data_IF_991507712739
#
_entry.id   IF_991507712739
#
_cell.length_a   1.000
_cell.length_b   1.000
_cell.length_c   1.000
_cell.angle_alpha   90.00
_cell.angle_beta   90.00
_cell.angle_gamma   90.00
#
_symmetry.space_group_name_H-M   'P 1'
#
loop_
_entity.id
_entity.type
_entity.pdbx_description
1 polymer ?
#
# COMPACT_ATOMS: atom_id res chain seq x y z
N UNK A 1 -35.45 3.47 -0.31
CA UNK A 1 -33.51 4.02 -0.80
C UNK A 1 -33.84 4.98 0.48
N UNK A 2 -32.54 5.15 1.21
CA UNK A 2 -32.10 6.74 2.24
C UNK A 2 -30.80 7.17 1.49
N UNK A 3 -30.53 8.81 1.89
CA UNK A 3 -29.88 9.40 1.48
C UNK A 3 -28.78 9.32 2.89
N UNK A 4 -27.51 9.48 2.13
CA UNK A 4 -26.32 9.37 2.63
C UNK A 4 -26.40 10.80 3.40
N UNK A 5 -26.51 10.99 4.27
CA UNK A 5 -26.18 12.45 5.54
C UNK A 5 -24.62 13.00 4.96
N UNK A 6 -23.74 12.28 4.61
CA UNK A 6 -21.99 12.65 4.23
C UNK A 6 -21.89 13.07 2.56
N UNK A 7 -22.25 12.13 1.90
CA UNK A 7 -22.27 12.70 0.66
C UNK A 7 -23.69 12.86 -0.24
N UNK A 8 -24.52 12.45 0.41
CA UNK A 8 -26.00 12.57 -0.20
C UNK A 8 -26.30 12.14 -1.55
N UNK A 9 -25.46 10.88 -1.38
CA UNK A 9 -25.76 9.83 -2.38
C UNK A 9 -27.17 8.78 -2.29
N UNK A 10 -27.89 8.34 -2.97
CA UNK A 10 -28.83 7.31 -2.54
C UNK A 10 -28.41 6.08 -2.08
N UNK A 11 -28.81 5.10 -1.22
CA UNK A 11 -28.57 4.28 -1.07
C UNK A 11 -29.75 3.16 -0.56
N UNK A 12 -29.64 1.92 -1.08
CA UNK A 12 -30.77 1.20 -0.50
C UNK A 12 -30.65 0.73 0.77
N UNK A 13 -32.29 0.60 0.71
CA UNK A 13 -32.30 0.60 2.59
C UNK A 13 -31.84 -0.91 3.25
N UNK A 14 -31.68 -1.79 2.39
CA UNK A 14 -30.78 -2.84 2.71
C UNK A 14 -29.35 -2.69 2.99
N UNK A 15 -28.88 -1.68 2.57
CA UNK A 15 -27.65 -1.60 3.17
C UNK A 15 -27.17 -0.93 3.81
N UNK A 16 -26.15 -1.65 5.17
CA UNK A 16 -26.14 -0.77 6.21
C UNK A 16 -24.80 0.69 6.09
N UNK A 17 -24.00 0.37 5.34
CA UNK A 17 -22.82 1.37 4.40
C UNK A 17 -23.05 1.53 3.20
N UNK A 18 -22.39 3.15 3.52
CA UNK A 18 -23.09 3.89 2.06
C UNK A 18 -22.07 3.63 1.52
N UNK A 19 -21.78 3.31 0.14
CA UNK A 19 -21.01 2.44 -0.83
C UNK A 19 -20.18 3.81 -1.41
N UNK A 20 -20.88 4.84 -1.64
CA UNK A 20 -19.81 5.75 -1.69
C UNK A 20 -18.63 6.65 -0.75
N UNK A 21 -18.95 6.81 0.24
CA UNK A 21 -18.50 7.16 1.14
C UNK A 21 -17.97 6.94 2.59
N UNK A 22 -18.01 5.33 2.38
CA UNK A 22 -18.12 4.16 4.00
C UNK A 22 -18.68 4.88 5.42
N UNK A 23 -19.62 5.72 5.30
CA UNK A 23 -20.72 5.91 6.26
C UNK A 23 -21.60 5.02 6.82
N UNK A 24 -21.31 4.48 7.75
CA UNK A 24 -22.08 3.17 8.34
C UNK A 24 -23.29 3.81 9.06
N UNK A 25 -24.12 3.46 8.54
CA UNK A 25 -25.97 4.01 8.97
C UNK A 25 -26.17 3.71 10.61
N UNK A 26 -25.53 2.65 10.89
CA UNK A 26 -25.71 1.80 12.08
C UNK A 26 -25.04 2.99 13.43
N UNK A 27 -23.95 3.20 12.95
CA UNK A 27 -22.56 3.77 14.03
C UNK A 27 -22.58 5.08 13.46
N UNK A 28 -23.09 6.11 12.74
CA UNK A 28 -23.18 7.18 12.01
C UNK A 28 -21.99 7.78 12.35
N UNK A 29 -20.73 7.33 11.91
CA UNK A 29 -19.70 7.43 11.28
C UNK A 29 -19.34 6.62 10.06
N UNK A 30 -18.29 7.80 9.47
CA UNK A 30 -16.86 6.70 7.84
C UNK A 30 -16.72 5.89 8.65
N UNK A 31 -16.41 4.40 8.27
CA UNK A 31 -15.56 3.24 8.77
C UNK A 31 -14.63 4.12 7.87
N UNK A 32 -13.18 3.76 8.57
CA UNK A 32 -11.95 3.79 7.90
C UNK A 32 -11.69 2.50 7.36
N UNK A 33 -11.95 1.97 6.46
CA UNK A 33 -12.14 0.27 5.69
C UNK A 33 -10.21 0.36 5.94
N UNK A 34 -9.74 1.52 5.91
CA UNK A 34 -7.98 1.39 5.82
C UNK A 34 -7.63 0.59 7.47
N UNK A 35 -8.60 0.64 8.21
CA UNK A 35 -7.96 -0.45 9.58
C UNK A 35 -8.56 -1.96 9.46
N UNK A 36 -9.14 -2.37 8.50
CA UNK A 36 -9.17 -3.97 8.42
C UNK A 36 -7.63 -4.53 7.71
N UNK A 37 -6.43 -3.50 7.56
CA UNK A 37 -4.93 -4.03 7.45
C UNK A 37 -4.76 -4.09 9.08
N UNK A 38 -5.41 -4.26 9.87
CA UNK A 38 -4.63 -3.73 11.12
C UNK A 38 -4.26 -5.09 11.52
N UNK A 39 -3.05 -5.45 10.76
CA UNK A 39 -2.38 -6.72 11.75
C UNK A 39 -0.98 -6.71 10.73
N UNK A 40 -0.58 -5.96 10.64
CA UNK A 40 1.46 -5.91 10.39
C UNK A 40 1.55 -4.09 10.19
N UNK A 41 2.25 -4.22 11.86
CA UNK A 41 2.67 -2.59 12.21
C UNK A 41 3.77 -2.03 11.79
N UNK A 42 3.64 -1.82 10.05
CA UNK A 42 4.53 -1.74 9.17
C UNK A 42 4.06 -0.94 8.22
N UNK A 43 2.74 -0.36 8.23
CA UNK A 43 1.90 -0.15 7.05
C UNK A 43 2.58 1.51 7.48
N UNK A 44 3.28 2.36 7.20
CA UNK A 44 3.07 3.81 7.38
C UNK A 44 2.10 4.22 6.50
N UNK A 45 1.04 5.49 6.93
CA UNK A 45 0.62 6.12 6.41
C UNK A 45 0.58 6.99 5.76
N UNK A 46 1.17 7.05 4.43
CA UNK A 46 1.86 7.99 3.97
C UNK A 46 1.07 8.25 2.62
N UNK A 47 1.13 9.43 2.22
CA UNK A 47 0.40 10.30 1.33
C UNK A 47 0.70 11.07 0.19
N UNK A 48 0.12 10.58 -1.18
CA UNK A 48 0.65 10.53 -2.68
C UNK A 48 1.44 12.15 -2.65
N UNK A 49 1.99 12.70 -2.88
CA UNK A 49 2.61 14.34 -3.11
C UNK A 49 2.27 14.43 -3.97
N UNK A 50 2.03 13.78 -5.11
CA UNK A 50 1.24 14.30 -6.36
C UNK A 50 -0.10 14.78 -6.31
N UNK A 51 -1.25 14.03 -5.26
CA UNK A 51 -2.88 13.91 -5.40
C UNK A 51 -2.87 14.41 -4.19
N UNK A 52 -1.89 14.17 -3.26
CA UNK A 52 -2.30 14.97 -1.33
C UNK A 52 -3.69 13.52 -0.95
N UNK A 53 -3.55 12.65 -1.42
CA UNK A 53 -4.50 11.39 -1.43
C UNK A 53 -3.41 10.42 -0.45
N UNK A 54 -4.13 9.76 0.59
CA UNK A 54 -3.82 8.29 1.11
C UNK A 54 -2.86 7.00 -0.16
N UNK A 55 -2.15 6.91 -0.21
CA UNK A 55 -1.25 5.40 -0.73
C UNK A 55 -1.80 4.11 0.09
N UNK A 56 -2.33 3.33 -0.85
CA UNK A 56 -2.37 1.88 -0.83
C UNK A 56 -1.05 1.44 -0.47
N UNK A 57 -0.90 0.35 0.30
CA UNK A 57 0.77 -0.86 0.91
C UNK A 57 -0.30 -1.70 0.12
N UNK A 58 1.13 -2.13 -1.01
CA UNK A 58 0.93 -3.21 -2.06
C UNK A 58 1.35 -4.40 -1.69
N UNK A 59 1.77 -4.45 -0.09
CA UNK A 59 3.09 -5.66 -0.42
C UNK A 59 4.91 -5.29 -0.41
N UNK A 60 5.34 -6.26 0.23
CA UNK A 60 6.61 -6.44 0.39
C UNK A 60 6.82 -6.87 -1.04
N UNK A 61 8.20 -6.43 -2.15
CA UNK A 61 8.43 -6.93 -3.58
C UNK A 61 9.80 -7.30 -3.24
N UNK A 62 10.16 -8.41 -3.22
CA UNK A 62 11.74 -8.67 -3.93
C UNK A 62 12.17 -8.68 -5.19
N UNK A 63 13.04 -7.63 -5.57
CA UNK A 63 13.58 -7.86 -6.92
C UNK A 63 14.48 -8.29 -7.08
N UNK A 64 14.71 -8.81 -8.23
CA UNK A 64 16.33 -9.64 -8.97
C UNK A 64 16.98 -9.02 -9.69
N UNK A 65 18.03 -8.30 -9.17
CA UNK A 65 18.64 -7.43 -10.42
C UNK A 65 19.84 -8.35 -11.01
N UNK A 66 19.16 -8.66 -11.86
CA UNK A 66 20.20 -9.89 -12.89
C UNK A 66 19.71 -10.07 -14.35
N UNK A 67 20.95 -10.22 -15.65
CA UNK A 67 20.16 -10.49 -16.38
C UNK A 67 21.00 -11.38 -16.98
N UNK A 68 19.98 -12.24 -17.70
CA UNK A 68 20.51 -13.83 -18.10
C UNK A 68 21.46 -13.13 -19.05
N UNK A 69 22.42 -13.88 -19.04
CA UNK A 69 23.80 -14.40 -19.29
C UNK A 69 24.61 -15.97 -18.94
N UNK A 70 23.92 -16.65 -20.39
CA UNK A 70 24.52 -18.16 -20.45
C UNK A 70 25.24 -19.09 -19.78
N UNK A 71 24.56 -20.67 -19.70
CA UNK A 71 25.13 -21.73 -19.61
C UNK A 71 27.22 -21.65 -18.53
N UNK A 72 28.00 -20.71 -18.53
CA UNK A 72 29.05 -20.82 -17.51
C UNK A 72 29.44 -19.82 -17.35
N UNK A 73 28.41 -18.82 -16.43
CA UNK A 73 28.69 -17.64 -15.74
C UNK A 73 28.46 -17.92 -13.98
N UNK A 74 29.52 -17.77 -13.46
CA UNK A 74 29.42 -17.15 -12.49
C UNK A 74 28.63 -18.07 -10.99
N UNK A 75 29.15 -19.20 -10.43
CA UNK A 75 29.16 -19.46 -9.23
C UNK A 75 29.31 -18.95 -7.91
N UNK A 76 28.94 -17.51 -8.77
CA UNK A 76 28.88 -16.21 -7.19
C UNK A 76 28.00 -15.46 -7.61
N UNK A 77 26.79 -15.80 -8.30
CA UNK A 77 25.40 -15.06 -8.64
C UNK A 77 24.69 -16.01 -7.16
N UNK A 78 25.20 -17.13 -6.27
CA UNK A 78 24.25 -16.65 -4.85
C UNK A 78 24.36 -15.86 -3.93
N UNK A 79 25.15 -14.70 -4.14
CA UNK A 79 25.21 -13.38 -3.57
C UNK A 79 24.16 -12.15 -4.32
N UNK A 80 23.95 -12.49 -5.45
CA UNK A 80 22.70 -11.40 -6.20
C UNK A 80 21.76 -10.70 -5.19
N UNK A 81 22.00 -9.16 -4.68
CA UNK A 81 21.63 -8.72 -3.29
C UNK A 81 19.92 -8.65 -4.14
N UNK A 82 19.23 -9.70 -3.32
CA UNK A 82 17.45 -9.38 -3.37
C UNK A 82 17.39 -8.13 -1.94
N UNK A 83 17.00 -7.23 -2.86
CA UNK A 83 16.89 -5.98 -2.37
C UNK A 83 15.07 -6.03 -2.16
N UNK A 84 14.37 -6.35 -1.27
CA UNK A 84 13.22 -6.27 -0.31
C UNK A 84 13.00 -5.02 -0.02
N UNK A 85 11.52 -4.61 -0.83
CA UNK A 85 10.67 -2.90 -0.85
C UNK A 85 9.38 -3.47 -0.45
N UNK A 86 8.86 -2.32 0.78
CA UNK A 86 7.47 -2.08 0.85
C UNK A 86 7.35 -1.24 0.01
N UNK A 87 5.89 -1.37 -1.00
CA UNK A 87 5.61 -0.80 -2.16
C UNK A 87 4.57 -0.28 -1.74
N UNK A 88 4.40 1.33 -2.18
CA UNK A 88 2.95 1.93 -2.13
C UNK A 88 2.33 2.34 -3.31
N UNK A 89 0.85 2.35 -3.29
CA UNK A 89 0.59 3.34 -4.77
C UNK A 89 -0.46 4.08 -4.45
N UNK A 90 -0.69 5.31 -5.48
CA UNK A 90 -1.47 5.65 -5.48
C UNK A 90 -2.91 5.73 -6.27
N UNK A 91 -3.66 5.32 -5.60
CA UNK A 91 -5.07 5.17 -6.24
C UNK A 91 -5.72 6.32 -7.51
N UNK A 92 -5.08 7.30 -7.32
CA UNK A 92 -6.10 8.18 -8.23
C UNK A 92 -5.00 8.19 -9.78
N UNK A 93 -3.15 8.48 -9.51
CA UNK A 93 -1.98 8.55 -10.38
C UNK A 93 -1.52 7.65 -10.66
N UNK A 94 -1.57 6.31 -9.91
CA UNK A 94 -0.83 5.27 -10.12
C UNK A 94 1.07 5.66 -9.86
N UNK A 95 1.20 6.50 -9.27
CA UNK A 95 2.46 7.19 -8.24
C UNK A 95 2.75 5.85 -7.84
N UNK A 96 4.03 4.67 -7.72
CA UNK A 96 4.51 4.37 -6.77
C UNK A 96 5.67 4.84 -6.18
N UNK A 97 5.89 4.17 -4.28
CA UNK A 97 6.81 4.98 -3.65
C UNK A 97 7.29 3.29 -3.42
N UNK A 98 9.15 3.25 -3.22
CA UNK A 98 9.39 2.22 -2.65
C UNK A 98 9.88 2.31 -1.44
N UNK A 99 9.95 1.19 -0.28
CA UNK A 99 10.31 2.00 1.10
C UNK A 99 11.30 0.68 1.22
N UNK A 100 12.57 1.00 1.49
CA UNK A 100 13.70 -0.26 2.32
C UNK A 100 13.03 -0.50 3.88
N UNK A 101 12.93 -1.94 4.38
CA UNK A 101 12.92 -2.13 5.41
C UNK A 101 13.87 -2.05 6.21
N UNK A 102 13.22 -1.45 7.70
CA UNK A 102 14.43 -1.02 8.53
C UNK A 102 14.69 -2.04 9.91
N UNK A 103 14.52 -3.30 9.19
CA UNK A 103 15.22 -4.16 9.73
C UNK A 103 16.86 -4.00 9.99
N UNK A 104 16.91 -3.93 11.28
CA UNK A 104 17.92 -3.46 11.90
C UNK A 104 19.40 -4.10 11.89
N UNK A 105 20.21 -4.49 10.44
CA UNK A 105 21.48 -4.43 10.43
C UNK A 105 21.85 -4.24 8.97
N UNK A 106 21.37 -3.26 8.27
CA UNK A 106 21.84 -2.12 7.27
C UNK A 106 22.46 -1.07 7.65
N UNK A 107 23.43 -1.08 8.28
CA UNK A 107 24.43 0.57 8.10
C UNK A 107 24.46 1.31 6.81
N UNK A 108 23.28 2.08 6.32
CA UNK A 108 23.55 3.16 5.57
C UNK A 108 25.26 3.95 5.63
N UNK A 109 25.92 3.48 4.74
CA UNK A 109 27.31 4.18 4.52
C UNK A 109 26.59 5.36 3.53
N UNK A 110 26.40 6.46 4.55
CA UNK A 110 26.40 7.61 3.76
C UNK A 110 27.53 8.20 3.39
N UNK A 111 27.80 8.02 2.21
CA UNK A 111 29.17 8.50 1.55
C UNK A 111 29.29 10.25 1.44
#
# INVERSE_FOLDING_TARGET
MKICPKCHEEVEDSFEICWNCNYSFPDNKILDLNLAGENDGRGLSIDCLRCQVKMAYSGKYEFHEGMNTGVLGNLFELFQNREAFDLYVCPKCGKVEFFVPLDREREFKIE
#
